data_IF_329067717104
#
_entry.id   IF_329067717104
#
_cell.length_a   1.000
_cell.length_b   1.000
_cell.length_c   1.000
_cell.angle_alpha   90.00
_cell.angle_beta   90.00
_cell.angle_gamma   90.00
#
_symmetry.space_group_name_H-M   'P 1'
#
loop_
_entity.id
_entity.type
_entity.pdbx_description
1 polymer ?
#
# COMPACT_ATOMS: atom_id res chain seq x y z
N UNK A 1 26.35 -9.66 -3.87
CA UNK A 1 25.22 -10.53 -3.46
C UNK A 1 23.78 -10.50 -3.40
N UNK A 2 23.76 -9.42 -2.48
CA UNK A 2 22.50 -8.58 -1.99
C UNK A 2 21.57 -8.75 -2.89
N UNK A 3 22.14 -7.64 -3.56
CA UNK A 3 21.00 -7.07 -4.80
C UNK A 3 20.33 -8.07 -5.31
N UNK A 4 21.59 -8.99 -5.67
CA UNK A 4 20.93 -10.09 -6.58
C UNK A 4 19.90 -11.04 -5.74
N UNK A 5 19.98 -11.28 -4.87
CA UNK A 5 19.46 -11.70 -3.79
C UNK A 5 18.03 -11.20 -3.62
N UNK A 6 17.47 -9.80 -3.50
CA UNK A 6 16.91 -8.90 -3.69
C UNK A 6 15.86 -9.05 -5.09
N UNK A 7 16.58 -9.05 -6.13
CA UNK A 7 15.93 -8.83 -7.28
C UNK A 7 15.32 -10.72 -7.40
N UNK A 8 16.04 -11.81 -7.06
CA UNK A 8 15.27 -13.08 -6.88
C UNK A 8 14.31 -12.97 -6.21
N UNK A 9 14.36 -12.64 -4.67
CA UNK A 9 13.22 -12.53 -3.99
C UNK A 9 12.03 -12.11 -4.81
N UNK A 10 11.69 -10.75 -5.29
CA UNK A 10 10.82 -9.88 -5.99
C UNK A 10 10.25 -10.65 -7.05
N UNK A 11 11.21 -11.18 -8.18
CA UNK A 11 10.75 -12.40 -8.84
C UNK A 11 10.18 -13.16 -8.35
N UNK A 12 10.18 -14.24 -7.70
CA UNK A 12 9.78 -15.43 -6.82
C UNK A 12 8.07 -14.72 -6.44
N UNK A 13 8.26 -13.65 -5.47
CA UNK A 13 7.01 -13.11 -4.63
C UNK A 13 5.90 -12.68 -6.04
N UNK A 14 6.62 -11.84 -7.25
CA UNK A 14 5.81 -11.69 -8.29
C UNK A 14 4.80 -12.77 -8.59
N UNK A 15 6.14 -13.78 -9.24
CA UNK A 15 5.49 -14.99 -9.88
C UNK A 15 4.17 -15.83 -8.97
N UNK A 16 4.73 -15.80 -7.63
CA UNK A 16 3.47 -16.21 -6.69
C UNK A 16 2.21 -15.67 -6.99
N UNK A 17 2.21 -14.46 -7.09
CA UNK A 17 1.07 -13.59 -7.18
C UNK A 17 0.16 -14.04 -8.64
N UNK A 18 1.18 -13.73 -9.23
CA UNK A 18 0.72 -14.38 -10.69
C UNK A 18 -0.45 -16.11 -10.87
N UNK A 19 0.51 -16.99 -10.05
CA UNK A 19 0.43 -18.17 -9.85
C UNK A 19 -0.61 -18.53 -9.41
N UNK A 20 -1.16 -17.76 -7.95
CA UNK A 20 -2.35 -17.55 -7.02
C UNK A 20 -3.28 -16.63 -7.78
N UNK A 21 -3.89 -16.10 -9.16
CA UNK A 21 -4.87 -15.97 -9.36
C UNK A 21 -4.93 -17.18 -10.13
N UNK A 22 -6.72 -16.86 -10.46
CA UNK A 22 -7.56 -17.69 -11.41
C UNK A 22 -7.38 -17.23 -12.69
N UNK A 23 -8.42 -18.07 -13.58
CA UNK A 23 -8.64 -17.38 -14.69
C UNK A 23 -9.66 -16.46 -14.99
N UNK A 24 -10.30 -16.07 -13.81
CA UNK A 24 -11.26 -14.89 -13.72
C UNK A 24 -10.28 -13.76 -13.85
N UNK A 25 -8.92 -13.67 -13.42
CA UNK A 25 -8.23 -12.76 -12.74
C UNK A 25 -8.48 -12.52 -11.33
N UNK A 26 -9.20 -13.68 -10.20
CA UNK A 26 -8.95 -13.81 -8.91
C UNK A 26 -8.08 -13.93 -8.45
N UNK A 27 -7.55 -13.35 -7.46
CA UNK A 27 -6.32 -13.65 -6.38
C UNK A 27 -6.81 -15.21 -5.67
N UNK A 28 -6.13 -15.76 -5.24
CA UNK A 28 -6.61 -16.35 -4.08
C UNK A 28 -5.88 -15.51 -2.74
N UNK A 29 -7.38 -15.42 -2.02
CA UNK A 29 -6.67 -14.31 -0.96
C UNK A 29 -5.91 -14.82 0.20
N UNK A 30 -6.28 -16.33 0.56
CA UNK A 30 -5.43 -16.75 1.84
C UNK A 30 -5.12 -18.29 1.60
N UNK A 31 -4.43 -18.80 1.70
CA UNK A 31 -3.64 -20.20 1.56
C UNK A 31 -2.68 -20.70 2.65
N UNK A 32 -2.95 -21.82 3.61
CA UNK A 32 -1.81 -22.11 4.29
C UNK A 32 -0.75 -22.63 3.61
N UNK A 33 0.20 -23.19 4.55
CA UNK A 33 1.81 -23.24 3.73
C UNK A 33 2.08 -24.73 3.36
N UNK A 34 0.57 -25.86 4.14
CA UNK A 34 0.40 -27.08 3.62
C UNK A 34 -0.35 -27.28 2.12
N UNK A 35 -0.49 -25.94 1.55
CA UNK A 35 -1.24 -25.64 0.14
C UNK A 35 -2.95 -25.37 0.29
N UNK A 36 -3.75 -25.61 1.46
CA UNK A 36 -4.80 -25.23 1.79
C UNK A 36 -5.73 -24.24 1.08
N UNK A 37 -6.74 -24.06 1.16
CA UNK A 37 -6.90 -22.44 0.51
C UNK A 37 -7.82 -22.09 2.03
N UNK A 38 -7.87 -21.19 2.32
CA UNK A 38 -8.67 -20.71 3.79
C UNK A 38 -9.97 -20.00 3.79
N UNK A 39 -11.14 -20.38 3.33
CA UNK A 39 -12.57 -19.87 2.77
C UNK A 39 -12.95 -19.00 4.26
N UNK A 40 -12.65 -17.59 3.55
CA UNK A 40 -13.02 -16.26 4.08
C UNK A 40 -13.71 -15.68 3.04
N UNK A 41 -14.65 -14.55 3.25
CA UNK A 41 -14.81 -13.20 2.83
C UNK A 41 -13.59 -12.88 1.52
N UNK A 42 -13.99 -12.28 0.30
CA UNK A 42 -12.52 -11.83 -0.38
C UNK A 42 -12.31 -10.33 -0.28
N UNK A 43 -11.42 -9.91 0.05
CA UNK A 43 -11.04 -8.77 0.77
C UNK A 43 -10.57 -7.70 -0.82
N UNK A 44 -11.65 -7.26 -1.44
CA UNK A 44 -11.01 -6.18 -2.53
C UNK A 44 -10.10 -5.10 -2.22
N UNK A 45 -9.76 -4.77 -1.33
CA UNK A 45 -9.22 -4.03 -1.17
C UNK A 45 -7.28 -4.29 -1.50
N UNK A 46 -7.33 -5.58 -0.77
CA UNK A 46 -5.92 -6.10 -1.04
C UNK A 46 -5.87 -7.40 -2.53
N UNK A 47 -6.84 -7.14 -3.11
CA UNK A 47 -7.07 -7.53 -4.53
C UNK A 47 -5.97 -6.34 -5.05
N UNK A 48 -6.55 -5.07 -5.24
CA UNK A 48 -5.99 -3.78 -5.83
C UNK A 48 -4.22 -3.68 -5.47
N UNK A 49 -4.52 -3.46 -3.99
CA UNK A 49 -2.98 -3.88 -3.87
C UNK A 49 -1.83 -4.75 -4.29
N UNK A 50 -2.67 -6.16 -4.82
CA UNK A 50 -1.29 -6.80 -5.04
C UNK A 50 -1.36 -6.66 -7.15
N UNK A 51 -2.18 -6.09 -7.20
CA UNK A 51 -2.10 -5.25 -8.65
C UNK A 51 -0.75 -4.04 -8.79
N UNK A 52 -1.07 -3.63 -7.54
CA UNK A 52 0.01 -2.38 -7.57
C UNK A 52 1.41 -3.11 -6.86
N UNK A 53 0.98 -4.13 -6.36
CA UNK A 53 1.87 -4.78 -6.21
C UNK A 53 3.44 -5.47 -7.67
N UNK A 54 2.23 -6.33 -8.32
CA UNK A 54 2.53 -6.47 -9.62
C UNK A 54 2.90 -5.34 -10.77
N UNK A 55 2.70 -4.19 -10.67
CA UNK A 55 3.21 -3.34 -11.61
C UNK A 55 4.37 -2.60 -11.04
N UNK A 56 4.72 -2.46 -9.73
CA UNK A 56 5.83 -1.93 -9.27
C UNK A 56 6.96 -3.42 -9.58
N UNK A 57 6.94 -4.74 -9.78
CA UNK A 57 7.82 -6.09 -9.90
C UNK A 57 7.71 -5.95 -11.61
N UNK A 58 7.13 -5.38 -12.51
CA UNK A 58 6.81 -6.00 -14.01
C UNK A 58 8.60 -6.36 -14.50
N UNK A 59 9.57 -5.66 -14.07
CA UNK A 59 10.97 -5.43 -14.82
C UNK A 59 11.51 -6.43 -14.45
N UNK A 60 10.83 -7.43 -13.33
CA UNK A 60 11.79 -8.69 -12.86
C UNK A 60 10.94 -9.64 -13.64
N UNK A 61 10.16 -9.88 -14.25
CA UNK A 61 8.84 -10.85 -14.35
C UNK A 61 8.32 -10.59 -15.73
N UNK A 62 8.94 -10.03 -16.69
CA UNK A 62 8.03 -9.87 -17.81
C UNK A 62 8.28 -11.22 -18.80
N UNK A 63 7.37 -11.16 -19.68
CA UNK A 63 6.36 -10.47 -20.30
C UNK A 63 5.15 -10.76 -19.50
N UNK A 64 5.00 -11.97 -18.81
CA UNK A 64 4.20 -12.43 -18.42
C UNK A 64 2.95 -11.88 -17.27
N UNK A 65 4.11 -10.85 -16.94
CA UNK A 65 2.92 -9.72 -15.92
C UNK A 65 1.88 -9.19 -15.69
N UNK A 66 2.10 -8.54 -17.16
CA UNK A 66 1.15 -7.84 -17.66
C UNK A 66 -0.16 -8.38 -17.99
N UNK A 67 -0.31 -9.79 -18.73
CA UNK A 67 -1.89 -10.35 -18.71
C UNK A 67 -2.15 -10.67 -16.92
N UNK A 68 -1.67 -10.75 -16.19
CA UNK A 68 -1.81 -11.22 -14.92
C UNK A 68 -2.89 -9.90 -14.24
N UNK A 69 -1.76 -8.74 -14.20
CA UNK A 69 -2.47 -7.36 -14.04
C UNK A 69 -3.93 -6.98 -14.77
N UNK A 70 -3.89 -7.35 -16.36
CA UNK A 70 -4.98 -6.58 -16.98
C UNK A 70 -6.00 -8.31 -16.44
N UNK A 71 -6.07 -9.41 -16.86
CA UNK A 71 -7.49 -10.06 -15.63
C UNK A 71 -7.43 -9.60 -14.21
N UNK A 72 -6.59 -9.25 -13.49
CA UNK A 72 -7.10 -8.72 -12.21
C UNK A 72 -7.68 -7.78 -12.22
N UNK A 73 -7.31 -6.26 -13.24
CA UNK A 73 -8.21 -4.65 -13.36
C UNK A 73 -9.49 -5.05 -13.91
N UNK A 74 -9.92 -6.01 -15.22
CA UNK A 74 -10.77 -6.84 -15.65
C UNK A 74 -11.68 -7.57 -14.17
N UNK A 75 -11.23 -8.12 -13.42
CA UNK A 75 -11.85 -8.66 -12.83
C UNK A 75 -12.39 -7.68 -11.88
N UNK A 76 -11.67 -6.99 -10.88
CA UNK A 76 -12.21 -5.25 -9.84
C UNK A 76 -13.21 -4.85 -10.89
N UNK A 77 -13.11 -4.71 -12.17
CA UNK A 77 -14.19 -3.81 -13.12
C UNK A 77 -15.60 -4.19 -12.64
N UNK A 78 -15.18 -5.87 -13.11
CA UNK A 78 -16.33 -6.75 -13.47
C UNK A 78 -17.19 -6.90 -12.34
N UNK A 79 -16.43 -7.11 -11.27
CA UNK A 79 -17.36 -7.44 -10.01
C UNK A 79 -17.66 -7.06 -8.68
N UNK A 80 -16.83 -5.35 -8.63
CA UNK A 80 -16.91 -4.30 -8.06
C UNK A 80 -16.97 -3.05 -8.00
N UNK A 81 -16.59 -2.39 -9.30
CA UNK A 81 -16.93 -1.08 -9.89
C UNK A 81 -18.07 -1.39 -10.03
N UNK A 82 -18.71 -0.13 -10.12
CA UNK A 82 -20.74 0.16 -9.75
C UNK A 82 -20.79 1.56 -9.85
N UNK A 83 -21.79 1.62 -10.84
CA UNK A 83 -21.76 3.28 -11.36
C UNK A 83 -22.59 4.12 -9.93
N UNK A 84 -22.18 5.25 -9.85
CA UNK A 84 -22.78 5.68 -8.80
C UNK A 84 -23.51 7.50 -9.32
N UNK A 85 -25.05 7.63 -9.17
CA UNK A 85 -25.72 8.44 -9.88
C UNK A 85 -25.32 9.66 -9.39
N UNK A 86 -25.52 9.75 -8.10
CA UNK A 86 -25.33 10.79 -7.00
C UNK A 86 -23.92 11.56 -7.92
N UNK A 87 -24.24 12.91 -7.42
CA UNK A 87 -23.01 13.80 -8.04
C UNK A 87 -22.26 13.91 -8.99
N UNK A 88 -22.78 13.35 -10.12
CA UNK A 88 -21.43 12.85 -10.96
C UNK A 88 -20.63 12.39 -11.02
N UNK A 89 -20.19 11.29 -9.74
CA UNK A 89 -18.98 10.61 -9.32
C UNK A 89 -18.83 9.75 -10.45
N UNK A 90 -19.71 9.42 -10.94
CA UNK A 90 -19.61 8.04 -12.25
C UNK A 90 -19.30 6.79 -11.71
N UNK A 91 -18.27 6.78 -10.90
CA UNK A 91 -17.56 5.17 -10.18
C UNK A 91 -17.44 4.82 -8.77
N UNK A 92 -17.39 3.94 -7.95
CA UNK A 92 -16.78 3.58 -7.28
C UNK A 92 -16.29 2.36 -6.80
N UNK A 93 -15.41 1.84 -6.09
CA UNK A 93 -15.43 0.05 -5.40
C UNK A 93 -16.19 -0.13 -4.55
N UNK A 94 -17.06 -0.99 -5.11
CA UNK A 94 -17.51 -1.71 -4.22
C UNK A 94 -17.14 -2.55 -2.99
N UNK A 95 -17.38 -2.52 -1.49
CA UNK A 95 -16.78 -3.46 -0.55
C UNK A 95 -17.02 -4.91 -0.44
N UNK A 96 -18.17 -5.32 -1.57
CA UNK A 96 -18.64 -6.67 -1.97
C UNK A 96 -19.37 -7.07 -3.19
N UNK A 97 -19.56 -8.03 -3.95
CA UNK A 97 -19.71 -7.98 -5.15
C UNK A 97 -21.44 -7.55 -5.35
N UNK A 98 -21.66 -7.00 -6.28
CA UNK A 98 -23.39 -6.23 -6.64
C UNK A 98 -23.98 -7.57 -6.40
N UNK A 99 -25.46 -7.44 -5.65
CA UNK A 99 -26.07 -8.35 -5.14
C UNK A 99 -26.00 -8.80 -4.07
N UNK A 100 -25.10 -9.02 -3.42
CA UNK A 100 -24.55 -9.32 -2.01
C UNK A 100 -24.71 -8.59 -0.88
N UNK A 101 -25.13 -8.69 0.53
CA UNK A 101 -24.84 -7.91 2.08
C UNK A 101 -23.95 -6.75 1.30
N UNK A 102 -23.80 -5.55 2.11
CA UNK A 102 -22.74 -5.07 1.97
C UNK A 102 -22.36 -4.51 0.71
N UNK A 103 -23.22 -4.53 -0.79
CA UNK A 103 -22.92 -4.36 -2.37
C UNK A 103 -23.19 -2.30 -2.55
N UNK A 104 -23.86 -2.34 -1.14
CA UNK A 104 -24.05 -0.62 -2.10
C UNK A 104 -22.39 0.46 -0.73
N UNK A 105 -22.27 -0.26 0.15
CA UNK A 105 -20.76 -0.27 0.81
C UNK A 105 -19.53 0.34 0.52
N UNK A 106 -18.96 1.60 0.14
CA UNK A 106 -17.88 1.89 -0.58
C UNK A 106 -16.65 2.01 0.91
N UNK A 107 -15.27 1.80 0.75
CA UNK A 107 -14.49 2.27 1.59
C UNK A 107 -13.70 2.58 0.74
N UNK A 108 -13.03 3.93 0.96
CA UNK A 108 -12.33 4.77 0.66
C UNK A 108 -11.00 4.06 -0.02
N UNK A 109 -10.60 3.43 1.32
CA UNK A 109 -9.25 2.87 0.63
C UNK A 109 -9.58 1.38 -0.35
N UNK A 110 -10.51 1.10 -0.95
CA UNK A 110 -10.82 0.42 -1.82
C UNK A 110 -10.80 1.07 -3.28
N UNK A 111 -10.94 2.34 -3.31
CA UNK A 111 -11.09 3.29 -4.26
C UNK A 111 -9.97 3.66 -4.74
N UNK A 112 -9.35 4.33 -3.28
CA UNK A 112 -8.05 4.91 -3.08
C UNK A 112 -6.65 3.59 -3.88
N UNK A 113 -7.20 2.78 -3.62
CA UNK A 113 -5.95 1.73 -4.37
C UNK A 113 -6.15 0.90 -5.26
N UNK A 114 -7.54 1.05 -6.08
CA UNK A 114 -8.20 0.81 -7.34
C UNK A 114 -7.46 1.93 -8.34
N UNK A 115 -7.17 2.99 -7.74
CA UNK A 115 -6.93 4.04 -8.18
C UNK A 115 -5.52 4.30 -8.51
N UNK A 116 -4.62 4.11 -7.47
CA UNK A 116 -3.20 3.67 -7.41
C UNK A 116 -2.88 2.45 -8.54
N UNK A 117 -3.47 0.89 -8.29
CA UNK A 117 -3.50 0.49 -9.29
C UNK A 117 -3.25 0.57 -10.92
N UNK A 118 -4.55 1.43 -11.12
CA UNK A 118 -4.32 2.20 -12.61
C UNK A 118 -3.76 3.24 -12.66
N UNK A 119 -3.20 3.85 -12.10
CA UNK A 119 -2.37 4.55 -11.89
C UNK A 119 -0.85 4.47 -12.25
N UNK A 120 -0.41 3.29 -12.13
CA UNK A 120 0.62 2.77 -11.96
C UNK A 120 1.12 1.67 -12.84
N UNK A 121 -0.32 1.31 -14.03
CA UNK A 121 0.05 1.08 -15.06
C UNK A 121 0.95 1.50 -16.05
N UNK A 122 1.76 0.61 -16.65
CA UNK A 122 2.58 1.03 -17.56
C UNK A 122 2.11 0.45 -19.11
N UNK A 123 1.36 0.43 -19.36
CA UNK A 123 0.68 0.61 -20.85
C UNK A 123 -0.38 1.58 -21.09
N UNK A 124 -1.01 1.48 -22.20
CA UNK A 124 -1.58 2.78 -22.61
C UNK A 124 -3.28 2.03 -21.85
N UNK A 125 -4.02 2.94 -21.38
CA UNK A 125 -5.13 2.89 -21.06
C UNK A 125 -6.20 2.86 -22.13
N UNK A 126 -7.36 2.27 -21.79
CA UNK A 126 -8.33 2.17 -22.51
C UNK A 126 -9.47 3.32 -22.03
N UNK A 127 -10.17 4.24 -23.14
CA UNK A 127 -11.06 5.12 -22.64
C UNK A 127 -11.90 4.90 -21.58
N UNK A 128 -12.49 3.21 -21.35
CA UNK A 128 -12.77 2.88 -20.63
C UNK A 128 -12.30 3.31 -19.06
N UNK A 129 -11.27 3.00 -19.39
CA UNK A 129 -9.92 2.99 -17.79
C UNK A 129 -9.95 4.16 -17.19
N UNK A 130 -9.97 5.57 -18.27
CA UNK A 130 -9.67 6.59 -18.67
C UNK A 130 -10.74 7.13 -17.75
N UNK A 131 -12.50 6.68 -18.37
CA UNK A 131 -13.61 7.30 -17.59
C UNK A 131 -13.57 6.79 -15.88
N UNK A 132 -13.06 5.35 -15.75
CA UNK A 132 -12.72 4.77 -14.78
C UNK A 132 -11.96 6.00 -13.67
N UNK A 133 -10.88 6.29 -13.93
CA UNK A 133 -10.13 6.83 -13.32
C UNK A 133 -10.50 8.49 -12.52
N UNK A 134 -11.28 9.00 -13.62
CA UNK A 134 -11.69 10.27 -13.39
C UNK A 134 -12.99 9.90 -12.40
N UNK A 135 -13.77 9.06 -12.72
CA UNK A 135 -14.92 8.50 -11.54
C UNK A 135 -14.10 8.42 -10.09
N UNK A 136 -13.17 7.53 -10.02
CA UNK A 136 -13.07 6.94 -8.61
C UNK A 136 -12.02 8.35 -8.39
N UNK A 137 -11.24 9.17 -8.81
CA UNK A 137 -10.52 10.46 -8.30
C UNK A 137 -12.06 11.40 -7.93
N UNK A 138 -12.81 11.62 -8.56
CA UNK A 138 -13.72 12.19 -8.38
C UNK A 138 -14.52 11.64 -6.80
N UNK A 139 -14.67 10.87 -7.28
CA UNK A 139 -15.45 10.10 -5.87
C UNK A 139 -14.79 9.85 -4.32
N UNK A 140 -12.95 10.05 -4.69
CA UNK A 140 -12.03 9.91 -3.74
C UNK A 140 -12.10 11.31 -2.68
N UNK A 141 -11.81 12.27 -4.10
CA UNK A 141 -12.27 13.49 -3.63
C UNK A 141 -13.01 14.00 -2.72
N UNK A 142 -15.10 13.51 -3.01
CA UNK A 142 -16.10 13.80 -2.56
C UNK A 142 -15.94 13.23 -1.22
N UNK A 143 -15.39 12.68 -0.90
CA UNK A 143 -15.23 11.78 0.82
C UNK A 143 -14.46 12.70 1.32
N UNK A 144 -13.70 13.68 0.74
CA UNK A 144 -12.40 14.47 2.01
C UNK A 144 -13.44 16.02 2.09
N UNK A 145 -13.41 15.90 3.63
CA UNK A 145 -14.01 16.97 4.03
C UNK A 145 -13.13 18.34 3.89
N UNK A 146 -13.80 19.81 4.44
CA UNK A 146 -13.00 20.66 3.92
C UNK A 146 -11.61 21.03 4.65
N UNK A 147 -11.85 20.38 6.02
CA UNK A 147 -10.31 20.57 6.81
C UNK A 147 -9.56 19.54 6.42
N UNK A 148 -9.51 18.45 5.15
CA UNK A 148 -8.92 17.32 5.10
C UNK A 148 -9.07 15.95 5.81
N UNK A 149 -10.07 16.31 6.42
CA UNK A 149 -10.55 14.82 7.09
C UNK A 149 -11.62 14.14 5.60
N UNK A 150 -10.97 12.63 6.54
CA UNK A 150 -11.94 11.32 5.56
C UNK A 150 -12.92 10.68 5.88
N UNK A 151 -13.91 10.45 5.21
CA UNK A 151 -14.92 9.50 5.25
C UNK A 151 -14.68 8.35 5.26
N UNK A 152 -14.13 7.31 5.86
CA UNK A 152 -13.91 6.06 5.59
C UNK A 152 -14.42 4.85 4.97
N UNK A 153 -15.76 5.12 5.36
CA UNK A 153 -17.05 3.67 4.77
C UNK A 153 -18.52 4.71 4.54
N UNK A 154 -19.20 4.70 3.22
CA UNK A 154 -20.14 5.17 2.70
C UNK A 154 -21.00 4.23 2.41
N UNK A 155 -22.50 4.35 2.47
CA UNK A 155 -23.39 3.54 1.93
C UNK A 155 -23.60 4.67 0.74
N UNK A 156 -23.51 3.86 -0.30
CA UNK A 156 -23.98 4.99 -1.79
C UNK A 156 -25.48 4.86 -2.32
N UNK A 157 -26.16 3.79 -1.97
CA UNK A 157 -27.61 4.06 -2.17
C UNK A 157 -27.80 4.85 -0.63
N UNK A 158 -27.63 4.83 0.44
CA UNK A 158 -28.25 5.66 2.03
C UNK A 158 -27.79 6.90 2.20
N UNK A 159 -26.52 6.94 1.66
CA UNK A 159 -25.96 8.10 1.66
C UNK A 159 -25.15 8.52 2.97
N UNK A 160 -25.57 7.13 4.16
CA UNK A 160 -25.07 6.83 5.60
C UNK A 160 -23.87 6.64 5.39
N UNK A 161 -22.81 7.42 6.44
CA UNK A 161 -21.62 7.69 6.88
C UNK A 161 -21.46 6.58 8.13
N UNK A 162 -20.25 5.96 7.89
CA UNK A 162 -20.20 4.75 9.21
C UNK A 162 -19.11 5.64 10.35
N UNK A 163 -19.53 5.11 11.38
CA UNK A 163 -17.91 5.65 12.43
C UNK A 163 -16.75 5.54 12.42
N UNK A 164 -16.68 4.76 11.77
CA UNK A 164 -15.28 3.55 11.52
C UNK A 164 -14.16 4.60 10.84
N UNK A 165 -13.24 4.54 11.66
CA UNK A 165 -12.29 5.67 10.97
C UNK A 165 -11.19 4.44 10.57
N UNK A 166 -10.36 4.26 9.38
CA UNK A 166 -8.81 3.72 9.10
C UNK A 166 -8.34 4.15 9.31
N UNK A 167 -7.03 4.03 9.75
CA UNK A 167 -5.78 4.70 9.97
C UNK A 167 -5.53 4.55 8.75
N UNK A 168 -4.98 3.69 7.80
CA UNK A 168 -4.48 3.66 6.40
C UNK A 168 -5.09 4.41 5.29
N UNK A 169 -6.98 4.83 5.68
CA UNK A 169 -7.01 5.61 3.58
C UNK A 169 -6.74 6.81 3.59
N UNK A 170 -6.36 7.43 4.73
CA UNK A 170 -6.15 8.85 4.62
C UNK A 170 -4.92 8.74 4.04
N UNK A 171 -3.62 7.60 3.98
CA UNK A 171 -2.85 8.53 3.19
C UNK A 171 -2.86 7.65 2.01
N UNK A 172 -3.79 6.71 1.50
CA UNK A 172 -3.77 5.49 0.42
C UNK A 172 -4.65 7.05 -0.38
N UNK A 173 -5.75 7.46 0.04
CA UNK A 173 -5.96 8.63 -0.64
C UNK A 173 -5.27 9.68 -0.84
N UNK A 174 -4.72 10.01 -0.10
CA UNK A 174 -3.73 11.30 -0.48
C UNK A 174 -2.59 10.78 -2.03
N UNK A 175 -2.06 9.71 -2.00
CA UNK A 175 -1.26 9.31 -2.60
C UNK A 175 -1.82 9.08 -3.93
N UNK A 176 -3.04 8.03 -4.52
CA UNK A 176 -4.19 8.15 -5.24
C UNK A 176 -4.62 8.97 -6.06
N UNK A 177 -4.72 10.43 -5.13
CA UNK A 177 -4.91 11.80 -5.55
C UNK A 177 -3.75 12.68 -6.52
N UNK A 178 -2.80 12.20 -5.69
CA UNK A 178 -1.45 12.31 -6.19
C UNK A 178 -0.97 12.42 -7.81
N UNK A 179 -1.16 10.63 -7.61
CA UNK A 179 -0.83 9.89 -8.81
C UNK A 179 -1.82 9.80 -10.16
N UNK A 180 -2.56 10.11 -9.46
CA UNK A 180 -3.78 10.77 -10.40
C UNK A 180 -3.42 12.33 -11.21
N UNK A 181 -3.11 12.84 -10.29
CA UNK A 181 -3.05 14.91 -10.81
C UNK A 181 -2.05 14.38 -11.36
N UNK A 182 -0.82 13.78 -11.53
CA UNK A 182 0.49 13.83 -12.05
C UNK A 182 0.16 13.50 -13.78
N UNK A 183 -0.93 12.57 -13.71
CA UNK A 183 -1.39 11.82 -14.90
C UNK A 183 -2.00 12.89 -15.84
N UNK A 184 -3.13 13.65 -15.28
CA UNK A 184 -3.90 13.97 -15.80
C UNK A 184 -4.16 16.16 -15.19
N UNK A 185 -3.14 15.86 -14.74
CA UNK A 185 -2.75 18.11 -14.26
C UNK A 185 -3.66 18.27 -13.95
N UNK A 186 -4.70 17.61 -12.62
CA UNK A 186 -5.45 17.96 -11.96
C UNK A 186 -5.28 18.72 -10.63
N UNK A 187 -5.16 19.98 -10.74
CA UNK A 187 -4.75 21.17 -9.31
C UNK A 187 -5.57 20.78 -8.28
N UNK A 188 -6.93 20.41 -8.30
CA UNK A 188 -7.97 19.73 -7.41
C UNK A 188 -7.32 18.99 -6.51
N UNK A 189 -7.11 17.56 -7.32
CA UNK A 189 -6.21 16.62 -6.68
C UNK A 189 -5.00 16.83 -5.64
N UNK A 190 -4.52 17.76 -6.22
CA UNK A 190 -3.03 17.70 -5.60
C UNK A 190 -3.69 18.74 -4.54
N UNK A 191 -4.74 19.98 -4.43
CA UNK A 191 -5.29 20.67 -3.34
C UNK A 191 -5.45 19.78 -2.04
N UNK A 192 -6.53 19.05 -2.88
CA UNK A 192 -6.86 17.41 -2.14
C UNK A 192 -6.11 16.68 -1.10
N UNK A 193 -5.39 16.02 -2.04
CA UNK A 193 -4.14 15.90 -1.14
C UNK A 193 -3.09 16.20 -0.30
N UNK A 194 -2.73 17.48 -0.91
CA UNK A 194 -2.21 18.22 0.28
C UNK A 194 -2.88 18.58 1.51
N UNK A 195 -4.39 18.80 1.25
CA UNK A 195 -5.31 18.95 2.46
C UNK A 195 -5.32 17.95 3.31
N UNK A 196 -5.51 16.54 2.98
CA UNK A 196 -5.28 15.07 3.40
C UNK A 196 -3.84 15.76 4.71
N UNK A 197 -3.05 15.54 4.14
CA UNK A 197 -1.84 15.26 4.69
C UNK A 197 -1.77 16.49 5.69
N UNK A 198 -2.25 17.65 5.84
CA UNK A 198 -1.64 18.74 6.36
C UNK A 198 -3.14 17.94 7.85
N UNK A 199 -4.12 17.71 7.68
CA UNK A 199 -5.14 17.22 8.54
C UNK A 199 -4.35 16.23 9.46
N UNK A 200 -3.40 15.05 8.40
CA UNK A 200 -2.58 13.95 9.53
C UNK A 200 -1.72 14.85 10.03
N UNK A 201 -1.15 15.83 9.87
CA UNK A 201 -0.08 16.66 9.92
C UNK A 201 -0.63 17.12 11.58
N UNK A 202 -1.40 18.29 11.31
CA UNK A 202 -2.75 19.28 12.85
C UNK A 202 -2.59 17.76 13.75
N UNK A 203 -3.64 16.89 13.22
CA UNK A 203 -4.77 15.98 14.26
C UNK A 203 -3.20 15.00 15.19
N UNK A 204 -2.10 14.79 14.57
CA UNK A 204 -1.06 13.68 15.18
C UNK A 204 0.39 14.75 15.80
N UNK A 205 0.27 16.07 15.74
CA UNK A 205 1.49 16.82 15.91
C UNK A 205 1.69 17.15 17.24
N UNK A 206 0.75 17.15 18.43
CA UNK A 206 0.68 17.17 19.79
C UNK A 206 0.30 15.72 20.40
N UNK A 207 0.10 14.23 19.52
CA UNK A 207 -0.49 12.93 20.04
C UNK A 207 1.42 12.38 21.23
N UNK A 208 1.63 11.97 22.03
CA UNK A 208 2.34 10.70 22.44
C UNK A 208 3.10 10.26 21.69
N UNK A 209 2.23 9.34 20.77
CA UNK A 209 2.95 8.78 19.80
C UNK A 209 1.70 8.59 18.75
N UNK A 210 2.55 9.02 17.36
CA UNK A 210 1.72 8.52 16.36
C UNK A 210 1.68 7.15 15.76
N UNK A 211 0.69 6.47 15.31
CA UNK A 211 0.83 5.45 14.29
C UNK A 211 1.70 5.03 13.29
N UNK A 212 1.89 3.78 13.24
CA UNK A 212 3.11 3.33 12.17
C UNK A 212 2.85 3.83 10.84
N UNK A 213 2.18 4.73 10.29
CA UNK A 213 1.35 5.03 8.87
C UNK A 213 2.36 5.07 7.72
N UNK A 214 2.84 3.87 7.15
CA UNK A 214 3.69 3.96 6.20
C UNK A 214 3.16 4.50 4.46
N UNK A 215 1.65 4.52 4.61
CA UNK A 215 0.83 5.18 3.53
C UNK A 215 0.85 6.79 3.58
N UNK A 216 0.99 7.16 4.76
CA UNK A 216 1.06 8.93 4.76
C UNK A 216 2.50 8.95 4.63
N UNK A 217 3.88 8.10 4.54
CA UNK A 217 4.95 8.57 4.58
C UNK A 217 5.08 7.82 2.61
N UNK A 218 4.85 7.08 2.45
CA UNK A 218 5.13 7.39 1.00
C UNK A 218 3.95 8.41 0.19
N UNK A 219 2.66 8.79 0.65
CA UNK A 219 2.04 10.16 0.19
C UNK A 219 3.29 11.31 0.29
N UNK A 220 3.70 11.48 1.50
CA UNK A 220 4.92 12.41 1.83
C UNK A 220 6.05 12.56 0.99
N UNK A 221 6.32 11.49 0.64
CA UNK A 221 7.83 11.10 0.26
C UNK A 221 7.07 11.47 -1.23
N UNK A 222 6.14 11.38 -1.97
CA UNK A 222 5.79 11.63 -3.06
C UNK A 222 5.62 13.27 -2.97
N UNK A 223 5.08 14.02 -2.32
CA UNK A 223 5.11 15.19 -2.27
C UNK A 223 6.27 16.04 -2.49
N UNK A 224 7.58 15.68 -1.28
CA UNK A 224 8.78 15.77 -1.35
C UNK A 224 9.32 15.82 -2.83
N UNK A 225 9.07 14.85 -3.11
CA UNK A 225 10.07 14.33 -4.31
C UNK A 225 9.39 15.41 -5.45
N UNK A 226 8.25 15.32 -5.87
CA UNK A 226 7.42 16.47 -6.83
C UNK A 226 7.82 17.93 -6.61
N UNK A 227 7.85 18.12 -5.36
CA UNK A 227 8.10 19.54 -4.72
C UNK A 227 9.68 19.84 -5.05
N UNK A 228 10.48 19.19 -5.10
CA UNK A 228 11.79 18.92 -5.32
C UNK A 228 12.20 19.48 -6.96
N UNK A 229 11.31 18.70 -7.66
CA UNK A 229 11.65 18.37 -8.69
C UNK A 229 10.53 19.82 -9.47
N UNK A 230 10.28 20.41 -9.13
CA UNK A 230 9.25 21.92 -9.72
C UNK A 230 7.85 21.61 -10.59
N UNK A 231 7.49 20.43 -10.30
CA UNK A 231 6.44 19.56 -10.55
C UNK A 231 4.80 20.02 -10.00
N UNK A 232 5.00 20.71 -8.32
CA UNK A 232 4.58 21.28 -7.56
C UNK A 232 5.06 22.21 -6.96
N UNK A 233 4.18 23.31 -6.63
CA UNK A 233 4.68 24.35 -5.18
C UNK A 233 4.29 23.88 -3.75
N UNK A 234 4.35 23.96 -2.82
CA UNK A 234 3.96 23.69 -1.73
C UNK A 234 4.35 24.90 -0.66
N UNK A 235 4.13 25.28 0.31
CA UNK A 235 4.80 26.48 1.55
C UNK A 235 5.44 25.88 1.91
N UNK A 236 6.65 26.54 2.39
CA UNK A 236 7.45 25.95 3.01
C UNK A 236 7.02 25.83 4.37
N UNK A 237 5.96 26.15 4.73
CA UNK A 237 5.16 26.01 6.44
C UNK A 237 4.47 24.71 6.34
N UNK A 238 3.84 24.11 5.18
CA UNK A 238 3.09 23.18 4.70
C UNK A 238 4.64 22.08 5.00
N UNK A 239 5.52 22.17 4.05
CA UNK A 239 7.17 21.35 3.94
C UNK A 239 7.08 21.11 5.24
N UNK A 240 7.80 21.97 6.01
CA UNK A 240 8.04 21.35 7.63
C UNK A 240 7.22 20.57 8.48
N UNK A 241 5.58 20.43 8.21
CA UNK A 241 4.76 20.26 9.42
C UNK A 241 4.86 18.88 8.55
N UNK A 242 4.94 18.46 6.88
CA UNK A 242 5.19 17.45 6.38
C UNK A 242 6.51 16.42 6.74
N UNK A 243 7.85 17.28 7.03
CA UNK A 243 8.58 16.57 7.27
C UNK A 243 8.56 15.95 9.00
N UNK A 244 7.86 17.18 9.86
CA UNK A 244 7.60 16.80 11.16
C UNK A 244 7.09 15.62 11.47
N UNK A 245 5.61 15.75 10.89
CA UNK A 245 4.61 14.52 11.33
C UNK A 245 5.29 13.48 10.14
N UNK A 246 6.50 13.13 9.19
CA UNK A 246 7.24 11.88 9.03
C UNK A 246 7.89 11.67 9.89
N UNK A 247 8.90 12.63 10.36
CA UNK A 247 10.12 12.18 11.48
C UNK A 247 9.23 11.44 12.54
N UNK A 248 7.89 11.89 12.93
CA UNK A 248 6.96 11.13 14.32
C UNK A 248 6.79 9.99 13.62
N UNK A 249 6.71 9.35 12.45
CA UNK A 249 5.74 8.30 12.37
C UNK A 249 7.60 7.07 12.25
N UNK A 250 8.55 7.80 11.45
CA UNK A 250 9.42 7.29 11.54
C UNK A 250 9.99 6.88 12.93
N UNK A 251 10.42 8.06 14.12
CA UNK A 251 10.58 7.52 15.41
C UNK A 251 9.71 6.48 16.04
N UNK A 252 8.16 6.60 15.57
CA UNK A 252 7.63 5.30 16.32
C UNK A 252 8.14 3.83 15.00
N UNK A 253 8.10 3.91 14.39
CA UNK A 253 8.55 2.61 13.81
C UNK A 253 10.05 2.12 14.59
N UNK A 254 10.81 3.13 14.41
CA UNK A 254 12.30 2.71 15.00
C UNK A 254 11.79 2.42 16.37
N UNK A 255 11.21 2.58 17.42
CA UNK A 255 10.88 2.17 18.31
C UNK A 255 10.35 1.50 18.49
N UNK A 256 9.08 1.00 17.75
CA UNK A 256 8.27 -0.21 18.03
C UNK A 256 9.46 -1.56 17.26
N UNK A 257 10.68 -0.86 16.84
CA UNK A 257 11.52 -2.70 16.60
C UNK A 257 12.74 -2.63 17.14
N UNK A 258 12.54 -1.41 18.08
CA UNK A 258 14.16 -1.67 19.57
C UNK A 258 13.21 -2.40 20.55
N UNK A 259 11.86 -2.01 20.80
CA UNK A 259 10.85 -2.70 21.77
C UNK A 259 10.63 -4.34 21.52
N UNK A 260 10.65 -5.17 19.81
CA UNK A 260 10.01 -6.24 19.45
C UNK A 260 11.79 -6.58 19.96
N UNK A 261 12.64 -6.07 20.20
CA UNK A 261 13.94 -6.74 20.44
C UNK A 261 14.29 -8.43 19.99
N UNK A 262 14.15 -8.60 18.28
CA UNK A 262 13.81 -9.88 17.88
C UNK A 262 14.60 -9.90 17.33
N UNK A 263 15.65 -11.33 17.74
CA UNK A 263 17.30 -11.49 16.60
C UNK A 263 16.70 -12.01 15.49
N UNK A 264 15.42 -12.35 15.46
CA UNK A 264 15.56 -12.19 13.83
C UNK A 264 15.16 -11.57 12.61
N UNK A 265 14.96 -10.34 13.37
CA UNK A 265 15.21 -9.09 12.27
C UNK A 265 13.50 -8.48 12.49
N UNK A 266 12.45 -9.10 13.24
CA UNK A 266 11.16 -8.61 12.69
C UNK A 266 10.91 -7.10 13.13
N UNK A 267 10.26 -6.42 12.84
CA UNK A 267 9.67 -5.14 13.07
C UNK A 267 9.04 -4.77 14.25
N UNK A 268 8.12 -5.90 14.65
CA UNK A 268 7.30 -6.20 15.63
C UNK A 268 7.22 -7.19 16.01
N UNK A 269 6.79 -6.95 17.74
CA UNK A 269 7.16 -8.45 18.75
C UNK A 269 5.77 -9.64 18.28
N UNK A 270 4.80 -9.29 17.61
CA UNK A 270 4.46 -10.83 17.05
C UNK A 270 5.06 -11.27 16.31
N UNK A 271 5.99 -11.24 15.13
CA UNK A 271 6.53 -11.63 14.00
C UNK A 271 5.81 -11.26 12.80
N UNK A 272 5.05 -10.50 12.92
CA UNK A 272 4.08 -10.31 11.40
C UNK A 272 5.16 -10.08 10.35
N UNK A 273 4.66 -10.83 9.33
CA UNK A 273 6.07 -10.02 8.48
C UNK A 273 4.97 -8.91 7.04
N UNK A 274 3.48 -9.05 7.40
CA UNK A 274 3.16 -8.10 6.60
C UNK A 274 3.41 -6.42 7.41
N UNK A 275 3.04 -6.87 8.92
CA UNK A 275 3.07 -5.74 9.62
C UNK A 275 4.80 -4.86 9.28
N UNK A 276 5.75 -5.78 9.56
CA UNK A 276 6.78 -5.04 9.47
C UNK A 276 7.22 -5.11 8.15
N UNK A 277 7.03 -5.87 6.90
CA UNK A 277 6.93 -5.06 5.40
C UNK A 277 6.35 -3.65 5.30
N UNK A 278 5.11 -3.56 5.72
CA UNK A 278 4.31 -2.08 5.66
C UNK A 278 5.32 -0.75 6.07
N UNK A 279 6.54 -0.91 7.54
CA UNK A 279 6.96 -0.60 8.02
C UNK A 279 8.47 0.08 6.93
N UNK A 280 9.11 -1.71 6.61
CA UNK A 280 10.01 -1.01 5.53
C UNK A 280 9.49 -0.29 4.47
N UNK A 281 8.37 -0.24 3.78
CA UNK A 281 7.93 0.09 2.71
C UNK A 281 7.81 2.13 2.95
N UNK A 282 7.40 1.99 4.34
CA UNK A 282 7.15 3.55 4.48
C UNK A 282 8.78 4.40 4.71
N UNK A 283 9.75 3.21 5.49
CA UNK A 283 10.85 3.73 5.81
C UNK A 283 11.79 3.71 4.68
N UNK A 284 11.59 3.18 3.72
CA UNK A 284 12.44 3.42 2.22
C UNK A 284 12.12 4.21 1.33
N UNK A 285 10.95 4.58 0.95
CA UNK A 285 10.23 5.97 0.30
C UNK A 285 10.39 6.97 1.19
N UNK A 286 10.64 7.53 2.79
CA UNK A 286 11.15 8.43 3.31
C UNK A 286 12.19 8.60 3.40
N UNK A 287 13.15 7.60 3.33
CA UNK A 287 14.63 7.97 3.82
C UNK A 287 15.44 8.59 2.60
N UNK A 288 15.47 8.82 1.89
CA UNK A 288 16.35 10.01 0.98
C UNK A 288 15.86 11.46 1.36
N UNK A 289 14.45 11.03 1.83
CA UNK A 289 14.16 12.79 1.82
C UNK A 289 14.45 13.45 3.49
N UNK A 290 14.46 12.14 4.53
CA UNK A 290 14.91 12.13 5.95
C UNK A 290 16.28 12.25 5.19
N UNK A 291 17.04 12.23 4.62
CA UNK A 291 18.97 12.19 4.98
C UNK A 291 18.96 13.56 4.09
N UNK A 292 18.26 14.39 3.17
CA UNK A 292 18.42 15.63 2.82
C UNK A 292 17.83 16.28 3.45
N UNK A 293 17.19 16.15 4.80
CA UNK A 293 16.71 16.80 5.65
C UNK A 293 17.56 17.06 6.88
N UNK A 294 18.32 16.44 6.85
CA UNK A 294 19.32 16.66 7.83
C UNK A 294 18.83 15.75 9.24
N UNK A 295 17.96 14.35 9.08
CA UNK A 295 17.18 14.33 10.26
C UNK A 295 18.38 13.24 11.15
N UNK A 296 18.18 12.91 12.46
CA UNK A 296 19.60 13.36 13.25
C UNK A 296 19.93 11.16 13.18
N UNK A 297 18.94 10.61 13.19
CA UNK A 297 18.68 9.02 13.17
C UNK A 297 18.84 8.26 11.74
N UNK A 298 19.37 8.75 11.19
CA UNK A 298 19.77 7.90 10.13
C UNK A 298 20.01 6.59 9.82
N UNK A 299 21.58 6.36 10.71
CA UNK A 299 21.69 4.90 10.86
C UNK A 299 20.95 4.06 11.15
N UNK A 300 20.31 4.60 12.40
CA UNK A 300 19.01 3.73 12.77
C UNK A 300 17.81 2.96 12.19
N UNK A 301 17.90 4.42 10.78
CA UNK A 301 16.36 3.74 9.59
C UNK A 301 17.31 2.78 8.81
N UNK A 302 18.81 3.10 8.39
CA UNK A 302 19.48 2.26 7.48
C UNK A 302 19.57 1.09 8.34
N UNK A 303 19.77 0.45 9.37
CA UNK A 303 20.11 -0.77 10.16
C UNK A 303 18.32 -1.52 10.44
N UNK A 304 17.57 -0.96 10.59
CA UNK A 304 16.40 -1.22 10.67
C UNK A 304 15.58 -1.29 9.33
N UNK A 305 16.08 -1.08 8.35
CA UNK A 305 15.92 -0.97 6.80
C UNK A 305 16.49 -2.72 6.36
N UNK A 306 17.65 -2.94 6.92
CA UNK A 306 18.80 -3.84 6.60
C UNK A 306 18.45 -4.79 7.22
N UNK A 307 17.73 -5.15 8.73
CA UNK A 307 17.79 -6.10 9.62
C UNK A 307 16.17 -6.56 8.99
N UNK A 308 15.59 -5.55 8.91
CA UNK A 308 13.70 -5.94 8.56
C UNK A 308 14.15 -6.50 7.25
N UNK A 309 14.95 -6.23 6.21
CA UNK A 309 14.34 -6.70 4.68
C UNK A 309 15.05 -7.92 4.91
N UNK A 310 16.03 -8.50 5.49
CA UNK A 310 17.06 -9.86 6.12
C UNK A 310 15.79 -10.39 6.47
N UNK A 311 15.11 -10.23 7.31
CA UNK A 311 13.63 -11.31 7.78
C UNK A 311 12.84 -11.59 6.87
N UNK A 312 12.54 -10.30 5.98
CA UNK A 312 11.45 -10.72 4.83
C UNK A 312 11.96 -11.68 3.99
N UNK A 313 13.41 -11.39 3.62
CA UNK A 313 14.10 -12.44 2.88
C UNK A 313 14.38 -13.86 2.83
N UNK A 314 14.33 -13.62 4.70
CA UNK A 314 14.47 -15.35 5.65
C UNK A 314 12.81 -15.93 5.23
N UNK A 315 11.73 -15.32 5.51
CA UNK A 315 10.51 -15.57 5.66
C UNK A 315 9.75 -15.67 4.24
N UNK A 316 10.56 -15.53 3.69
CA UNK A 316 9.85 -16.37 2.03
C UNK A 316 9.80 -17.92 1.89
N UNK A 317 9.06 -18.45 1.37
CA UNK A 317 8.92 -19.58 0.45
C UNK A 317 9.38 -19.90 -0.61
N UNK A 318 11.03 -20.83 -0.14
CA UNK A 318 12.02 -21.09 -0.92
C UNK A 318 11.40 -22.28 -2.57
N UNK A 319 10.72 -22.81 -2.20
CA UNK A 319 10.42 -24.22 -3.16
C UNK A 319 8.91 -24.31 -2.37
N UNK A 320 8.78 -25.19 -3.83
CA UNK A 320 7.51 -26.39 -3.43
C UNK A 320 6.04 -25.27 -4.36
N UNK A 321 4.53 -25.62 -4.63
CA UNK A 321 3.68 -24.77 -4.58
C UNK A 321 3.35 -24.05 -4.49
N UNK A 322 3.86 -23.06 -3.40
CA UNK A 322 3.72 -21.89 -2.68
C UNK A 322 5.25 -21.25 -2.61
N UNK A 323 5.94 -21.46 -3.64
CA UNK A 323 7.53 -20.83 -3.80
C UNK A 323 7.09 -19.23 -3.73
N UNK A 324 7.79 -18.06 -3.33
CA UNK A 324 7.83 -16.70 -3.23
C UNK A 324 6.47 -16.38 -2.35
N UNK A 325 5.87 -16.83 -1.57
CA UNK A 325 4.57 -16.99 -0.72
C UNK A 325 5.10 -16.16 0.38
N UNK A 326 4.77 -15.46 1.28
CA UNK A 326 5.26 -14.66 2.78
C UNK A 326 3.89 -15.31 3.44
N UNK A 327 4.38 -15.81 4.55
CA UNK A 327 3.83 -16.50 5.62
C UNK A 327 3.38 -15.19 6.78
N UNK A 328 2.40 -15.62 7.36
CA UNK A 328 1.75 -14.58 7.98
C UNK A 328 2.78 -14.26 9.27
N UNK A 329 3.25 -14.92 9.90
CA UNK A 329 4.30 -15.16 10.87
C UNK A 329 5.62 -15.66 10.58
N UNK A 330 7.26 -15.04 10.42
CA UNK A 330 8.59 -15.77 9.93
C UNK A 330 8.43 -17.17 10.31
N UNK A 331 8.69 -18.26 9.97
CA UNK A 331 9.27 -19.43 10.47
C UNK A 331 10.00 -19.39 11.66
N UNK A 332 11.01 -18.24 11.39
CA UNK A 332 12.27 -17.91 12.35
C UNK A 332 11.87 -17.31 13.32
N UNK A 333 10.69 -16.66 13.63
CA UNK A 333 10.18 -16.12 14.42
C UNK A 333 9.57 -16.56 15.84
N UNK A 334 10.05 -16.48 17.39
CA UNK A 334 9.40 -17.62 18.39
C UNK A 334 8.09 -17.98 18.40
N UNK A 335 6.88 -16.64 17.85
CA UNK A 335 5.66 -17.16 18.03
C UNK A 335 4.93 -17.98 16.87
N UNK A 336 6.17 -18.12 16.03
CA UNK A 336 5.22 -18.92 14.89
C UNK A 336 4.95 -20.53 15.46
N UNK A 337 5.44 -21.10 16.12
CA UNK A 337 4.64 -22.07 16.35
C UNK A 337 3.51 -22.24 17.24
N UNK A 338 3.15 -21.18 18.15
CA UNK A 338 2.58 -20.76 19.00
C UNK A 338 1.15 -20.27 18.50
N UNK A 339 1.18 -19.08 17.03
CA UNK A 339 0.09 -18.87 16.52
C UNK A 339 -0.41 -19.82 15.32
N UNK A 340 -1.66 -20.06 15.62
CA UNK A 340 -2.28 -21.22 14.38
C UNK A 340 -2.49 -20.33 13.22
N UNK A 341 -2.58 -19.22 12.98
CA UNK A 341 -2.03 -18.60 11.35
C UNK A 341 -1.30 -18.06 11.01
N UNK A 342 0.00 -17.97 11.97
CA UNK A 342 1.80 -18.21 11.16
C UNK A 342 1.63 -18.69 9.91
N UNK A 343 1.36 -20.06 10.05
CA UNK A 343 1.13 -20.12 8.40
C UNK A 343 0.52 -20.22 7.14
N UNK A 344 -0.43 -19.24 7.35
CA UNK A 344 -1.53 -18.62 6.41
C UNK A 344 -0.34 -17.83 5.44
N UNK A 345 -0.25 -17.76 4.19
CA UNK A 345 -0.18 -16.83 3.45
C UNK A 345 -1.10 -16.23 2.73
N UNK A 346 -0.89 -14.96 3.14
CA UNK A 346 -1.54 -13.98 2.70
C UNK A 346 -1.04 -13.07 0.97
N UNK A 347 -2.10 -12.70 0.59
CA UNK A 347 -1.71 -12.33 -0.57
C UNK A 347 -1.11 -10.10 -0.19
N UNK A 348 -1.56 -9.91 0.76
CA UNK A 348 -1.52 -8.73 1.68
C UNK A 348 0.28 -9.04 1.91
N UNK A 349 0.27 -9.70 2.81
CA UNK A 349 1.85 -10.01 3.27
C UNK A 349 2.91 -10.07 2.42
N UNK A 350 2.37 -10.99 1.01
CA UNK A 350 3.72 -10.88 -0.28
C UNK A 350 3.19 -9.69 -0.74
N UNK A 351 2.43 -8.59 -1.25
CA UNK A 351 2.44 -7.51 -1.94
C UNK A 351 3.03 -6.66 -1.18
N UNK A 352 2.95 -6.19 -0.08
CA UNK A 352 3.87 -5.27 1.02
C UNK A 352 5.23 -5.74 0.60
N UNK A 353 5.39 -7.04 0.96
CA UNK A 353 6.92 -7.68 1.17
C UNK A 353 7.81 -7.45 -0.43
N UNK A 354 7.11 -7.59 -1.51
CA UNK A 354 7.53 -7.27 -2.70
C UNK A 354 7.54 -5.17 -2.85
N UNK A 355 6.94 -4.95 -2.60
CA UNK A 355 6.89 -3.16 -2.25
C UNK A 355 8.56 -2.76 -1.66
N UNK A 356 8.53 -3.34 0.03
CA UNK A 356 9.69 -2.66 1.13
C UNK A 356 10.77 -3.51 0.01
N UNK A 357 11.39 -4.59 -0.35
CA UNK A 357 12.19 -5.02 -1.09
C UNK A 357 12.85 -4.45 -1.78
N UNK A 358 11.60 -3.74 -2.88
CA UNK A 358 11.71 -2.91 -4.01
C UNK A 358 12.25 -1.73 -3.55
N UNK A 359 12.03 -1.08 -2.85
CA UNK A 359 12.10 0.16 -2.37
C UNK A 359 13.96 0.24 -1.91
N UNK A 360 13.92 -0.96 -0.82
CA UNK A 360 15.61 -1.39 -0.07
C UNK A 360 16.32 -1.27 -1.68
N UNK A 361 16.25 -1.86 -2.48
CA UNK A 361 16.90 -2.33 -3.49
C UNK A 361 17.26 -1.23 -4.26
N UNK A 362 16.14 -0.02 -4.39
CA UNK A 362 16.26 1.06 -4.91
C UNK A 362 17.10 2.17 -4.07
N UNK A 363 17.57 2.05 -2.94
CA UNK A 363 17.99 2.86 -2.44
C UNK A 363 19.74 2.39 -2.35
N UNK A 364 19.89 1.16 -2.86
CA UNK A 364 21.44 1.17 -2.96
C UNK A 364 21.67 0.97 -4.80
N UNK A 365 20.38 1.64 -5.36
CA UNK A 365 21.32 1.89 -6.54
C UNK A 365 21.70 3.63 -6.76
N UNK A 366 20.70 4.15 -5.54
CA UNK A 366 21.03 5.64 -4.74
C UNK A 366 22.28 5.81 -3.99
N UNK A 367 23.02 5.02 -3.65
CA UNK A 367 24.33 5.09 -2.79
C UNK A 367 25.67 5.21 -4.16
#
# INVERSE_FOLDING_TARGET
MLTYAKRRFIAKSATYLMGHQNRSGKFIYRVRTDGKAVRKDYNVLRHAGAIYALNQSRSFTEPQIQNSIDRALSYLWRWYLIPVEAQKLRFAIASSRPGKKNSDIVKLGGISLAQIALATQQRNRSVFEDDVAHGLARFTRSMVGADGSVTSKLNVRTEEVSDFASLYYPGEAALSLLLYAMEYKDEDSIQCSLSILQHLCNTRKDLPSVPPDHWALLATAEVLSLNSTGRIDVEDTALAALHFHAAQVVDKILRDADLADDSAGSLTDNGQTCSSATRLEGLCAIFPHMKKNGYPNLDQIQDCIERGIGYLMSAQVESGPLAGGMPWVSPHHTTYATNQTAPEIRIDSVQHAISAVLGSLSLDYNK
#
